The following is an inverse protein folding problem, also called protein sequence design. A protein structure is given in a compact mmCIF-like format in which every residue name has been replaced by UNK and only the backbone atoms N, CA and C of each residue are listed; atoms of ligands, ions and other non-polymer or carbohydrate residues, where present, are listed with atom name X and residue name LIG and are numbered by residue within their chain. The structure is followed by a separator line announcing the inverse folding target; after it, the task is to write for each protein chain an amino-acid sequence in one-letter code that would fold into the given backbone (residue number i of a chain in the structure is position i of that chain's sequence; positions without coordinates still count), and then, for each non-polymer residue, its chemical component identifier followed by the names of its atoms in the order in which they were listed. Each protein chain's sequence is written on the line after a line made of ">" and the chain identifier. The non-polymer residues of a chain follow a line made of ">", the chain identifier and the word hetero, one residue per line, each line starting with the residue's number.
data_IF_572804925966
#
_entry.id   IF_572804925966
#
_cell.length_a   1.000
_cell.length_b   1.000
_cell.length_c   1.000
_cell.angle_alpha   90.00
_cell.angle_beta   90.00
_cell.angle_gamma   90.00
#
_symmetry.space_group_name_H-M   'P 1'
#
loop_
_entity.id
_entity.type
_entity.pdbx_description
1 polymer ?
#
# COMPACT_ATOMS: atom_id res chain seq x y z
N UNK A 1 -51.23 -67.58 20.83
CA UNK A 1 -49.85 -67.18 21.13
C UNK A 1 -49.62 -65.77 20.04
N UNK A 2 -49.15 -64.62 19.83
CA UNK A 2 -49.06 -63.85 21.44
C UNK A 2 -48.90 -62.62 20.83
N UNK A 3 -49.23 -61.15 21.38
CA UNK A 3 -49.08 -59.77 21.01
C UNK A 3 -48.40 -59.06 19.58
N UNK A 4 -49.28 -58.25 19.41
CA UNK A 4 -50.29 -56.78 19.76
C UNK A 4 -49.29 -55.52 20.40
N UNK A 5 -48.68 -54.87 18.94
CA UNK A 5 -48.52 -53.18 19.10
C UNK A 5 -47.96 -52.87 17.61
N UNK A 6 -48.61 -51.67 17.42
CA UNK A 6 -48.70 -50.46 17.62
C UNK A 6 -47.61 -49.71 17.56
N UNK A 7 -46.54 -49.13 16.31
CA UNK A 7 -46.06 -48.19 16.31
C UNK A 7 -45.99 -48.29 14.97
N UNK A 8 -46.59 -46.92 14.00
CA UNK A 8 -47.08 -45.58 14.08
C UNK A 8 -46.38 -43.78 13.63
N UNK A 9 -46.42 -43.16 12.99
CA UNK A 9 -46.99 -41.67 12.82
C UNK A 9 -45.31 -40.78 12.98
N UNK A 10 -44.76 -40.89 11.66
CA UNK A 10 -45.02 -39.20 11.35
C UNK A 10 -43.75 -38.97 10.34
N UNK A 11 -44.49 -37.99 9.65
CA UNK A 11 -44.22 -37.23 8.68
C UNK A 11 -42.89 -36.02 9.22
N UNK A 12 -41.95 -36.02 8.48
CA UNK A 12 -41.33 -34.85 8.33
C UNK A 12 -40.16 -34.35 6.76
N UNK A 13 -40.36 -34.18 5.45
CA UNK A 13 -40.43 -32.94 5.20
C UNK A 13 -39.14 -31.89 5.76
N UNK A 14 -37.91 -32.81 4.67
CA UNK A 14 -37.13 -32.24 4.88
C UNK A 14 -36.61 -31.26 3.21
N UNK A 15 -37.43 -29.71 3.21
CA UNK A 15 -37.54 -29.21 2.40
C UNK A 15 -35.96 -28.83 2.09
N UNK A 16 -35.97 -28.80 1.23
CA UNK A 16 -34.43 -27.99 0.05
C UNK A 16 -34.79 -26.28 0.32
N UNK A 17 -34.21 -26.05 1.09
CA UNK A 17 -34.51 -24.21 1.10
C UNK A 17 -33.12 -23.70 0.40
N UNK A 18 -33.74 -24.24 -1.03
CA UNK A 18 -32.69 -23.13 -2.20
C UNK A 18 -33.10 -21.65 -1.42
N UNK A 19 -31.82 -20.85 -0.65
CA UNK A 19 -31.50 -19.56 -0.28
C UNK A 19 -31.17 -18.34 -1.10
N UNK A 20 -31.73 -18.02 -2.00
CA UNK A 20 -31.77 -16.99 -3.06
C UNK A 20 -31.95 -15.82 -1.55
N UNK A 21 -30.41 -14.76 -1.33
CA UNK A 21 -30.63 -13.67 -0.30
C UNK A 21 -31.68 -12.88 -0.52
N UNK A 22 -32.57 -12.35 0.51
CA UNK A 22 -33.95 -11.83 0.79
C UNK A 22 -33.02 -10.64 -0.34
N UNK A 23 -34.44 -10.25 -1.01
CA UNK A 23 -34.56 -8.96 -1.59
C UNK A 23 -34.43 -7.77 -0.44
N UNK A 24 -33.73 -7.08 -0.94
CA UNK A 24 -33.44 -5.70 -0.07
C UNK A 24 -34.05 -5.15 -0.38
N UNK A 25 -35.71 -5.45 -0.10
CA UNK A 25 -36.58 -4.09 0.22
C UNK A 25 -36.90 -3.65 1.43
N UNK A 26 -36.44 -4.07 2.39
CA UNK A 26 -36.99 -3.87 4.16
C UNK A 26 -35.46 -3.02 4.98
N UNK A 27 -34.37 -3.11 4.38
CA UNK A 27 -33.18 -2.61 5.16
C UNK A 27 -32.90 -1.21 5.09
N UNK A 28 -34.25 -0.57 5.86
CA UNK A 28 -33.72 0.91 6.27
C UNK A 28 -33.16 1.43 7.85
N UNK A 29 -32.38 0.01 8.26
CA UNK A 29 -31.53 0.20 9.27
C UNK A 29 -30.19 0.15 9.07
N UNK A 30 -29.62 1.21 9.19
CA UNK A 30 -28.03 0.90 9.54
C UNK A 30 -27.43 -0.18 10.23
N UNK A 31 -27.68 -0.23 11.43
CA UNK A 31 -27.45 -0.95 12.35
C UNK A 31 -27.39 -2.34 11.50
N UNK A 32 -28.27 -2.60 10.96
CA UNK A 32 -28.25 -4.24 10.10
C UNK A 32 -27.34 -3.97 9.02
N UNK A 33 -27.29 -3.21 8.43
CA UNK A 33 -26.26 -3.10 7.21
C UNK A 33 -24.94 -3.13 7.66
N UNK A 34 -24.91 -2.79 8.85
CA UNK A 34 -23.06 -3.05 9.41
C UNK A 34 -23.10 -4.45 10.15
N UNK A 35 -24.11 -4.81 10.59
CA UNK A 35 -24.00 -6.29 10.92
C UNK A 35 -23.86 -7.08 9.71
N UNK A 36 -24.28 -6.74 9.00
CA UNK A 36 -24.67 -8.00 7.88
C UNK A 36 -23.25 -7.30 7.11
N UNK A 37 -22.89 -6.34 6.44
CA UNK A 37 -21.03 -6.35 6.28
C UNK A 37 -19.85 -6.80 6.93
N UNK A 38 -20.02 -6.91 8.12
CA UNK A 38 -18.84 -7.50 9.16
C UNK A 38 -19.47 -8.73 9.41
N UNK A 39 -20.40 -9.64 9.07
CA UNK A 39 -20.66 -11.03 9.40
C UNK A 39 -20.25 -11.54 8.26
N UNK A 40 -19.88 -10.90 7.05
CA UNK A 40 -19.79 -11.83 5.40
C UNK A 40 -18.37 -11.39 5.45
N UNK A 41 -16.99 -11.11 5.88
CA UNK A 41 -15.94 -11.09 6.48
C UNK A 41 -15.44 -12.08 5.56
N UNK A 42 -15.59 -13.40 5.67
CA UNK A 42 -15.26 -14.72 5.08
C UNK A 42 -16.03 -14.80 4.12
N UNK A 43 -17.16 -14.23 3.58
CA UNK A 43 -17.69 -14.86 2.58
C UNK A 43 -17.89 -13.31 1.16
N UNK A 44 -16.75 -13.20 0.11
CA UNK A 44 -16.71 -12.24 -0.56
C UNK A 44 -17.94 -12.43 -1.20
N UNK A 45 -18.45 -13.13 -2.14
CA UNK A 45 -19.72 -12.90 -3.10
C UNK A 45 -20.50 -11.81 -2.36
N UNK A 46 -21.25 -12.36 -1.27
CA UNK A 46 -22.09 -11.62 -0.28
C UNK A 46 -21.58 -10.56 0.08
N UNK A 47 -20.56 -10.09 0.63
CA UNK A 47 -20.03 -8.78 1.05
C UNK A 47 -19.65 -7.72 0.09
N UNK A 48 -19.33 -8.26 -1.63
CA UNK A 48 -19.53 -7.50 -2.62
C UNK A 48 -20.65 -7.50 -2.93
N UNK A 49 -21.67 -8.40 -3.18
CA UNK A 49 -23.70 -8.15 -3.08
C UNK A 49 -23.81 -7.14 -2.40
N UNK A 50 -24.00 -7.30 -1.01
CA UNK A 50 -24.20 -6.16 -0.01
C UNK A 50 -23.80 -4.56 0.04
N UNK A 51 -22.27 -4.86 -0.28
CA UNK A 51 -21.43 -3.74 -0.74
C UNK A 51 -22.33 -2.80 -2.04
N UNK A 52 -22.35 -3.48 -2.90
CA UNK A 52 -23.19 -3.01 -4.24
C UNK A 52 -24.09 -2.27 -4.16
N UNK A 53 -25.24 -2.75 -2.96
CA UNK A 53 -26.46 -2.37 -2.64
C UNK A 53 -26.10 -0.93 -2.19
N UNK A 54 -25.70 -1.09 -0.91
CA UNK A 54 -25.36 0.07 -0.09
C UNK A 54 -24.83 1.52 -0.86
N UNK A 55 -23.87 0.78 -1.84
CA UNK A 55 -23.01 2.19 -2.38
C UNK A 55 -24.16 3.03 -3.41
N UNK A 56 -25.16 2.56 -3.73
CA UNK A 56 -26.49 3.40 -4.30
C UNK A 56 -27.44 4.34 -3.54
N UNK A 57 -27.29 3.74 -1.93
CA UNK A 57 -27.95 5.13 -1.02
C UNK A 57 -27.17 5.78 -0.87
N UNK A 58 -27.53 7.05 -1.25
CA UNK A 58 -26.35 8.10 -1.11
C UNK A 58 -26.29 8.59 0.15
N UNK A 59 -27.12 8.58 0.80
CA UNK A 59 -27.03 9.21 2.43
C UNK A 59 -26.47 8.01 3.25
N UNK A 60 -26.00 6.95 2.54
CA UNK A 60 -25.59 5.68 3.07
C UNK A 60 -23.72 5.97 3.29
N UNK A 61 -23.38 6.45 2.40
CA UNK A 61 -22.18 6.51 1.82
C UNK A 61 -20.70 7.02 2.80
N UNK A 62 -21.45 7.70 3.79
CA UNK A 62 -20.55 8.22 4.73
C UNK A 62 -19.92 7.23 5.51
N UNK A 63 -21.44 6.40 6.21
CA UNK A 63 -21.33 5.21 7.15
C UNK A 63 -20.77 4.08 6.58
N UNK A 64 -21.05 3.95 4.92
CA UNK A 64 -20.22 2.82 4.50
C UNK A 64 -18.36 3.34 3.90
N UNK A 65 -18.40 4.33 4.15
CA UNK A 65 -17.21 4.93 3.76
C UNK A 65 -15.98 4.36 5.11
N UNK A 66 -17.04 4.75 6.57
CA UNK A 66 -16.27 4.41 7.83
C UNK A 66 -16.33 2.84 8.37
N UNK A 67 -17.14 2.18 7.64
CA UNK A 67 -17.32 1.03 7.54
C UNK A 67 -16.00 0.37 6.89
N UNK A 68 -15.57 0.91 5.89
CA UNK A 68 -14.85 0.28 5.03
C UNK A 68 -13.18 0.81 5.61
N UNK A 69 -13.19 2.42 6.21
CA UNK A 69 -11.76 2.13 6.89
C UNK A 69 -11.49 1.38 8.71
N UNK A 70 -12.87 1.31 8.93
CA UNK A 70 -12.90 -0.11 10.23
C UNK A 70 -12.06 -1.77 9.90
N UNK A 71 -12.90 -1.56 8.53
CA UNK A 71 -12.31 -3.08 7.74
C UNK A 71 -10.84 -3.28 7.68
N UNK A 72 -10.37 -1.94 6.70
CA UNK A 72 -8.96 -2.18 6.74
C UNK A 72 -7.86 -1.87 8.14
N UNK A 73 -8.26 -1.28 9.00
CA UNK A 73 -7.68 -1.17 10.23
C UNK A 73 -7.44 -2.66 10.69
N UNK A 74 -8.26 -3.54 10.73
CA UNK A 74 -8.97 -4.91 11.32
C UNK A 74 -8.69 -5.82 10.27
N UNK A 75 -8.03 -5.56 9.17
CA UNK A 75 -7.99 -6.54 8.29
C UNK A 75 -7.25 -7.91 8.20
N UNK A 76 -6.75 -8.07 9.56
CA UNK A 76 -5.96 -9.71 9.73
C UNK A 76 -6.83 -11.11 9.35
N UNK A 77 -8.31 -10.68 9.54
CA UNK A 77 -8.96 -11.96 9.90
C UNK A 77 -9.94 -11.80 8.48
N UNK A 78 -9.44 -11.20 7.42
CA UNK A 78 -10.00 -10.53 6.11
C UNK A 78 -9.84 -11.31 4.78
N UNK A 79 -10.56 -11.92 4.34
CA UNK A 79 -10.52 -12.42 3.15
C UNK A 79 -9.65 -11.38 1.93
N UNK A 80 -8.69 -11.85 1.23
CA UNK A 80 -8.14 -11.01 0.14
C UNK A 80 -8.79 -10.35 -0.72
N UNK A 81 -9.62 -11.05 -0.90
CA UNK A 81 -10.63 -10.19 -2.25
C UNK A 81 -11.35 -9.35 -1.71
N UNK A 82 -12.00 -9.25 -0.66
CA UNK A 82 -12.87 -8.68 0.53
C UNK A 82 -11.70 -7.55 0.27
N UNK A 83 -10.40 -7.30 0.84
CA UNK A 83 -9.65 -6.08 0.92
C UNK A 83 -9.18 -5.59 -0.62
N UNK A 84 -9.11 -6.44 -1.62
CA UNK A 84 -8.60 -6.09 -2.57
C UNK A 84 -10.08 -5.28 -3.42
N UNK A 85 -11.54 -5.69 -2.98
CA UNK A 85 -12.03 -4.79 -3.63
C UNK A 85 -12.68 -3.58 -3.00
N UNK A 86 -12.23 -3.78 -1.49
CA UNK A 86 -12.20 -2.88 -0.90
C UNK A 86 -11.19 -1.43 -1.47
N UNK A 87 -10.15 -1.96 -2.26
CA UNK A 87 -9.18 -0.91 -2.36
C UNK A 87 -9.63 -0.62 -4.05
N UNK A 88 -9.78 -1.44 -4.42
CA UNK A 88 -10.40 -1.04 -6.16
C UNK A 88 -11.42 0.14 -5.77
N UNK A 89 -12.82 -0.30 -5.10
CA UNK A 89 -13.59 0.72 -4.87
C UNK A 89 -13.52 1.47 -4.38
N UNK A 90 -12.52 2.05 -3.86
CA UNK A 90 -11.73 3.25 -3.27
C UNK A 90 -10.94 4.14 -4.13
N UNK A 91 -10.17 2.82 -5.50
CA UNK A 91 -9.56 3.16 -5.83
C UNK A 91 -10.40 3.76 -7.86
N UNK A 92 -11.89 3.90 -7.67
CA UNK A 92 -12.73 3.75 -8.56
C UNK A 92 -13.94 5.36 -8.17
N UNK A 93 -14.01 5.00 -7.06
CA UNK A 93 -15.10 6.01 -6.52
C UNK A 93 -14.17 7.50 -5.37
N UNK A 94 -13.45 7.64 -6.33
CA UNK A 94 -12.67 8.67 -5.27
C UNK A 94 -13.42 9.99 -4.93
N UNK A 95 -14.07 10.51 -5.65
CA UNK A 95 -15.01 11.28 -5.92
C UNK A 95 -16.27 12.19 -5.07
N UNK A 96 -16.42 10.34 -4.56
CA UNK A 96 -17.99 9.90 -3.37
C UNK A 96 -17.14 9.70 -2.38
N UNK A 97 -16.05 9.11 -1.83
CA UNK A 97 -16.08 8.12 -0.94
C UNK A 97 -15.01 8.85 0.05
N UNK A 98 -13.45 9.57 -0.85
CA UNK A 98 -12.60 10.14 -0.45
C UNK A 98 -12.34 11.42 0.31
N UNK A 99 -13.60 11.96 -0.08
CA UNK A 99 -14.26 13.82 -0.07
C UNK A 99 -14.11 13.45 1.68
N UNK A 100 -14.55 12.71 2.16
CA UNK A 100 -15.33 12.61 3.81
C UNK A 100 -13.89 12.00 4.47
N UNK A 101 -12.46 11.58 3.66
CA UNK A 101 -11.27 10.45 4.44
C UNK A 101 -10.65 12.17 5.11
N UNK A 102 -10.55 12.36 7.00
CA UNK A 102 -10.29 12.80 7.72
C UNK A 102 -8.98 12.28 8.34
N UNK A 103 -8.18 13.53 8.25
CA UNK A 103 -6.90 13.14 8.86
C UNK A 103 -6.61 12.47 10.08
N UNK A 104 -7.58 12.28 11.05
CA UNK A 104 -8.11 11.62 12.33
C UNK A 104 -7.99 9.68 11.47
N UNK A 105 -9.08 9.62 10.60
CA UNK A 105 -9.54 7.99 10.17
C UNK A 105 -8.39 7.54 8.89
N UNK A 106 -7.59 8.47 8.47
CA UNK A 106 -6.08 8.48 7.93
C UNK A 106 -5.08 7.50 9.03
N UNK A 107 -5.09 8.41 9.82
CA UNK A 107 -4.10 7.87 10.85
C UNK A 107 -4.28 6.60 11.56
N UNK A 108 -5.95 6.51 11.83
CA UNK A 108 -6.20 5.41 13.02
C UNK A 108 -6.18 4.12 12.10
N UNK A 109 -6.93 4.38 10.96
CA UNK A 109 -7.23 3.16 10.50
C UNK A 109 -6.71 2.44 9.19
N UNK A 110 -6.44 4.02 8.41
CA UNK A 110 -5.87 3.80 7.35
C UNK A 110 -4.27 3.42 7.22
N UNK A 111 -3.61 4.46 8.18
CA UNK A 111 -2.11 4.23 8.07
C UNK A 111 -1.62 2.87 8.79
N UNK A 112 -2.24 2.08 9.74
CA UNK A 112 -1.98 0.56 10.14
C UNK A 112 -2.38 -0.29 8.76
N UNK A 113 -3.38 -0.26 8.14
CA UNK A 113 -3.31 -1.03 7.17
C UNK A 113 -2.10 -0.78 6.21
N UNK A 114 -1.52 0.18 5.69
CA UNK A 114 -0.66 0.60 4.59
C UNK A 114 0.05 -0.15 5.59
N UNK A 115 0.84 0.26 6.40
CA UNK A 115 2.16 0.10 7.24
C UNK A 115 2.04 -1.83 7.32
N UNK A 116 0.91 -2.56 7.49
CA UNK A 116 0.55 -3.68 7.73
C UNK A 116 1.34 -4.55 6.25
N UNK A 117 0.49 -4.27 5.19
CA UNK A 117 0.75 -4.78 4.18
C UNK A 117 2.04 -4.42 3.01
N UNK A 118 2.31 -3.42 3.77
CA UNK A 118 4.06 -2.78 3.49
C UNK A 118 5.34 -3.65 3.85
N UNK A 119 4.64 -4.03 5.55
CA UNK A 119 5.60 -5.28 6.02
C UNK A 119 5.23 -6.23 5.81
N UNK A 120 4.55 -6.96 5.16
CA UNK A 120 4.32 -8.04 4.80
C UNK A 120 5.13 -9.41 4.31
N UNK A 121 5.69 -10.09 4.72
CA UNK A 121 6.52 -10.92 4.55
C UNK A 121 6.12 -11.66 3.01
N UNK A 122 4.81 -12.61 3.26
CA UNK A 122 4.29 -13.73 2.41
C UNK A 122 4.25 -13.36 0.85
N UNK A 123 4.32 -14.20 0.09
CA UNK A 123 4.43 -13.57 -1.46
C UNK A 123 2.50 -13.56 -1.61
N UNK A 124 2.01 -14.15 -0.99
CA UNK A 124 0.34 -14.94 -1.51
C UNK A 124 -0.53 -13.79 -1.69
N UNK A 125 0.13 -12.13 -1.26
CA UNK A 125 -1.00 -10.87 -1.75
C UNK A 125 -0.36 -9.86 -2.59
N UNK A 126 0.50 -9.74 -3.43
CA UNK A 126 1.04 -9.18 -3.99
C UNK A 126 0.02 -8.38 -5.04
N UNK A 127 -1.31 -8.23 -5.17
CA UNK A 127 -2.80 -7.76 -5.39
C UNK A 127 -2.93 -6.70 -4.59
N UNK A 128 -3.02 -6.94 -3.61
CA UNK A 128 -3.60 -6.12 -2.36
C UNK A 128 -2.43 -5.35 -2.00
N UNK A 129 -0.96 -5.50 -2.30
CA UNK A 129 0.21 -4.83 -2.30
C UNK A 129 0.13 -3.93 -3.39
N UNK A 130 -0.17 -4.16 -4.60
CA UNK A 130 -0.05 -3.46 -5.41
C UNK A 130 -1.32 -2.19 -5.46
N UNK A 131 -2.38 -2.38 -4.64
CA UNK A 131 -3.64 -1.79 -4.67
C UNK A 131 -3.38 -0.75 -3.98
N UNK A 132 -2.58 -0.97 -2.96
CA UNK A 132 -1.95 0.08 -1.71
C UNK A 132 -1.08 0.54 -2.48
N UNK A 133 -0.36 0.74 -2.82
CA UNK A 133 0.28 1.09 -3.46
C UNK A 133 -0.07 2.17 -4.42
N UNK A 134 -0.89 2.09 -5.39
CA UNK A 134 -1.64 2.74 -6.27
C UNK A 134 -2.83 3.83 -5.41
N UNK A 135 -3.43 3.10 -4.41
CA UNK A 135 -4.12 3.70 -3.38
C UNK A 135 -3.09 5.19 -2.83
N UNK A 136 -2.27 4.64 -2.45
CA UNK A 136 -1.29 6.07 -2.19
C UNK A 136 -0.61 6.77 -2.78
N UNK A 137 -0.14 6.47 -3.72
CA UNK A 137 0.35 7.45 -5.20
C UNK A 137 -1.40 8.29 -5.62
N UNK A 138 -2.30 7.55 -5.16
CA UNK A 138 -3.64 8.71 -5.92
C UNK A 138 -3.78 9.40 -5.01
N UNK A 139 -3.84 8.91 -3.45
CA UNK A 139 -4.46 9.72 -2.26
C UNK A 139 -2.87 10.67 -1.99
N UNK A 140 -1.51 10.93 -2.52
CA UNK A 140 -0.55 11.84 -2.99
C UNK A 140 -1.22 13.14 -3.57
N UNK A 141 -1.85 12.69 -4.85
CA UNK A 141 -2.30 13.47 -5.75
C UNK A 141 -3.25 14.58 -5.79
N UNK A 142 -4.35 13.92 -4.70
CA UNK A 142 -5.68 14.46 -3.83
C UNK A 142 -5.77 15.15 -2.76
N UNK A 143 -4.84 14.75 -1.95
CA UNK A 143 -4.76 14.97 -0.40
C UNK A 143 -3.89 14.73 0.50
N UNK A 144 -2.33 15.42 -0.53
CA UNK A 144 -1.24 15.61 -0.02
C UNK A 144 -1.67 16.43 1.44
N UNK A 145 -2.11 17.59 1.65
CA UNK A 145 -2.42 18.38 3.05
C UNK A 145 -2.36 17.47 3.98
N UNK A 146 -3.21 16.53 4.06
CA UNK A 146 -4.13 15.97 4.96
C UNK A 146 -2.48 14.85 5.55
N UNK A 147 -2.24 14.15 3.92
CA UNK A 147 -1.16 13.09 4.30
C UNK A 147 0.10 14.01 4.86
N UNK A 148 0.64 15.23 5.15
CA UNK A 148 1.49 15.91 5.65
C UNK A 148 2.11 15.67 6.79
N UNK A 149 0.94 15.34 7.77
CA UNK A 149 1.75 15.52 9.23
C UNK A 149 1.45 13.36 9.63
N UNK A 150 1.49 12.63 8.60
CA UNK A 150 1.93 11.48 8.53
C UNK A 150 3.35 11.02 7.89
N UNK A 151 3.40 11.90 7.33
CA UNK A 151 4.45 11.59 6.06
C UNK A 151 5.91 10.76 6.71
N UNK A 152 6.24 11.17 7.55
CA UNK A 152 7.83 10.57 8.38
C UNK A 152 7.17 8.98 8.63
N UNK A 153 6.35 8.63 8.92
CA UNK A 153 5.75 7.18 9.46
C UNK A 153 5.45 6.21 8.45
N UNK A 154 4.73 7.14 7.26
CA UNK A 154 4.76 5.88 5.87
C UNK A 154 5.54 6.14 4.88
N UNK A 155 6.10 6.74 5.16
CA UNK A 155 7.95 7.30 4.06
C UNK A 155 8.80 6.31 4.26
N UNK A 156 9.29 5.85 5.87
CA UNK A 156 10.02 5.45 6.61
C UNK A 156 9.19 3.78 6.05
N UNK A 157 7.70 3.47 6.05
CA UNK A 157 7.59 1.95 5.41
C UNK A 157 8.05 1.75 4.27
N UNK A 158 7.74 2.93 3.19
CA UNK A 158 7.88 2.72 1.91
C UNK A 158 9.70 2.62 1.40
N UNK A 159 10.39 3.17 2.61
CA UNK A 159 11.77 3.13 2.26
C UNK A 159 12.22 1.56 3.17
N UNK A 160 11.64 1.04 3.81
CA UNK A 160 11.71 -0.17 4.40
C UNK A 160 11.26 -1.01 3.07
N UNK A 161 9.74 -1.43 2.61
CA UNK A 161 9.77 -2.01 1.81
C UNK A 161 10.49 -1.83 0.59
N UNK A 162 11.26 -0.79 0.13
CA UNK A 162 12.47 -0.70 -1.00
C UNK A 162 13.56 -1.67 -0.71
N UNK A 163 13.55 -2.01 0.61
CA UNK A 163 14.89 -2.36 0.98
C UNK A 163 14.83 -4.22 1.29
N UNK A 164 13.78 -4.20 1.58
CA UNK A 164 13.31 -5.72 2.63
C UNK A 164 12.60 -6.80 1.41
N UNK A 165 11.59 -6.33 0.03
CA UNK A 165 11.20 -6.36 -0.37
C UNK A 165 11.27 -6.64 -2.01
N UNK A 166 12.03 -6.01 -2.54
CA UNK A 166 12.83 -5.32 -4.23
C UNK A 166 13.90 -6.52 -4.16
N UNK A 167 13.23 -7.38 -5.26
CA UNK A 167 14.33 -8.20 -5.54
C UNK A 167 14.17 -8.57 -7.09
N UNK A 168 15.09 -8.84 -7.69
CA UNK A 168 15.39 -9.49 -9.63
C UNK A 168 13.53 -9.97 -9.92
N UNK A 169 12.81 -10.03 -8.76
CA UNK A 169 11.46 -11.10 -9.41
C UNK A 169 10.69 -9.75 -9.17
N UNK A 170 10.48 -9.11 -7.61
CA UNK A 170 9.60 -8.59 -7.53
C UNK A 170 9.56 -6.83 -8.15
N UNK A 171 11.13 -6.43 -8.54
CA UNK A 171 10.43 -5.38 -9.42
C UNK A 171 10.28 -4.92 -10.57
N UNK A 172 9.89 -6.02 -11.44
CA UNK A 172 8.81 -5.91 -12.57
C UNK A 172 7.05 -5.84 -12.12
N UNK A 173 7.25 -5.85 -10.79
CA UNK A 173 5.47 -5.71 -10.28
C UNK A 173 5.58 -4.10 -9.99
N UNK A 174 6.31 -3.81 -8.89
CA UNK A 174 6.65 -2.86 -8.42
C UNK A 174 6.85 -1.43 -8.35
N UNK A 175 8.04 -1.83 -9.31
CA UNK A 175 9.37 -1.05 -9.51
C UNK A 175 8.74 0.68 -10.06
N UNK A 176 8.37 0.80 -10.92
CA UNK A 176 7.50 1.52 -11.85
C UNK A 176 6.59 2.41 -11.01
N UNK A 177 6.06 1.99 -9.84
CA UNK A 177 4.73 2.26 -8.88
C UNK A 177 6.11 3.00 -7.47
N UNK A 178 7.17 2.85 -7.56
CA UNK A 178 7.72 3.12 -6.56
C UNK A 178 8.58 4.55 -6.73
N UNK A 179 9.05 4.29 -8.00
CA UNK A 179 9.47 5.69 -8.80
C UNK A 179 8.54 6.70 -9.14
N UNK A 180 7.36 6.31 -9.40
CA UNK A 180 5.99 7.19 -9.34
C UNK A 180 5.68 7.58 -8.39
N UNK A 181 5.38 6.90 -6.98
CA UNK A 181 4.89 6.83 -5.66
C UNK A 181 6.36 8.11 -5.22
N UNK A 182 7.54 7.53 -4.81
CA UNK A 182 8.70 8.74 -4.55
C UNK A 182 8.44 10.05 -4.87
N UNK A 183 8.15 9.84 -6.47
CA UNK A 183 8.32 11.26 -7.45
C UNK A 183 7.37 12.14 -7.20
N UNK A 184 5.84 11.66 -6.31
CA UNK A 184 5.09 12.54 -6.18
C UNK A 184 5.34 12.71 -4.63
N UNK A 185 5.67 12.25 -4.00
CA UNK A 185 6.31 12.19 -2.84
C UNK A 185 7.32 13.86 -2.91
N UNK A 186 8.74 13.83 -3.69
CA UNK A 186 9.82 14.85 -4.07
C UNK A 186 8.64 16.16 -4.34
N UNK A 187 7.16 16.07 -5.26
CA UNK A 187 7.05 16.83 -5.72
C UNK A 187 5.99 17.37 -5.34
N UNK A 188 5.02 16.84 -4.10
CA UNK A 188 4.04 17.61 -3.25
C UNK A 188 4.46 17.84 -2.14
N UNK A 189 5.79 17.37 -1.58
CA UNK A 189 5.83 17.77 0.13
C UNK A 189 7.59 18.10 0.41
N UNK A 190 8.37 18.71 -0.65
CA UNK A 190 9.34 19.42 -0.96
C UNK A 190 8.93 20.44 -0.29
N UNK A 191 10.07 21.75 0.45
CA UNK A 191 11.05 21.18 1.10
C UNK A 191 10.24 20.40 2.30
N UNK A 192 10.51 19.38 2.49
CA UNK A 192 10.55 18.64 3.98
C UNK A 192 10.93 19.29 5.17
N UNK A 193 9.56 18.89 6.33
CA UNK A 193 9.48 19.79 7.80
C UNK A 193 11.01 18.91 8.69
N UNK A 194 11.64 19.54 9.19
CA UNK A 194 13.15 18.53 10.04
C UNK A 194 12.79 18.03 11.05
N UNK A 195 11.72 17.77 11.79
CA UNK A 195 10.91 16.71 12.32
C UNK A 195 10.82 15.73 11.36
N UNK A 196 10.59 15.51 10.49
CA UNK A 196 10.35 14.31 8.92
C UNK A 196 11.84 14.28 8.58
N UNK A 197 12.57 14.90 8.70
CA UNK A 197 14.06 14.41 8.12
C UNK A 197 14.99 13.51 9.52
N UNK A 198 14.40 14.49 10.84
CA UNK A 198 15.39 13.66 11.78
C UNK A 198 14.84 12.48 11.79
N UNK A 199 13.28 12.14 11.78
CA UNK A 199 12.89 10.50 12.24
C UNK A 199 13.27 9.99 10.67
N UNK A 200 13.32 10.21 9.58
CA UNK A 200 13.72 9.53 8.24
C UNK A 200 15.52 9.26 8.28
N UNK A 201 16.12 10.14 9.11
CA UNK A 201 17.90 9.95 8.83
C UNK A 201 18.01 9.06 10.42
N UNK A 202 17.37 8.63 11.02
CA UNK A 202 17.21 7.35 12.07
C UNK A 202 16.80 6.41 12.17
N UNK A 203 15.74 6.39 10.91
CA UNK A 203 15.22 4.66 10.51
C UNK A 203 16.45 3.92 10.23
N UNK A 204 16.06 2.77 10.57
CA UNK A 204 17.54 1.58 9.97
C UNK A 204 17.02 1.26 8.31
N UNK A 205 15.97 1.75 8.20
CA UNK A 205 15.72 1.52 6.56
C UNK A 205 15.54 3.02 6.21
N UNK A 206 16.62 3.94 6.68
CA UNK A 206 17.09 5.55 6.08
C UNK A 206 17.61 5.30 4.75
N UNK A 207 17.52 6.08 3.83
CA UNK A 207 18.21 6.41 2.78
C UNK A 207 19.69 6.28 3.21
N UNK A 208 20.15 7.30 3.81
CA UNK A 208 21.15 7.04 4.17
C UNK A 208 21.94 5.90 5.16
N UNK A 209 21.48 4.71 5.18
CA UNK A 209 21.77 3.82 6.52
C UNK A 209 22.43 2.78 5.20
N UNK A 210 23.42 1.74 5.93
CA UNK A 210 23.85 0.76 5.60
C UNK A 210 23.69 -0.42 4.28
N UNK A 211 22.63 -0.67 5.15
CA UNK A 211 21.38 -1.95 4.30
C UNK A 211 21.10 -1.01 3.22
N UNK A 212 20.51 -0.18 2.94
CA UNK A 212 19.40 0.56 1.72
C UNK A 212 20.98 0.95 0.74
N UNK A 213 21.96 1.03 0.98
CA UNK A 213 23.37 1.76 0.33
C UNK A 213 23.63 0.23 -0.40
N UNK A 214 23.72 -0.73 0.59
CA UNK A 214 23.98 -2.37 0.17
C UNK A 214 23.39 -3.26 -0.94
N UNK A 215 21.85 -2.67 -0.64
CA UNK A 215 20.90 -3.18 -1.97
C UNK A 215 20.93 -2.17 -2.91
N UNK A 216 20.77 -0.79 -3.12
CA UNK A 216 20.89 -0.33 -4.05
C UNK A 216 22.39 -0.67 -4.77
N UNK A 217 23.44 -0.83 -4.12
CA UNK A 217 24.48 -0.84 -4.94
C UNK A 217 24.45 -2.90 -5.50
N UNK A 218 23.95 -3.58 -5.01
CA UNK A 218 24.08 -5.05 -5.32
C UNK A 218 22.94 -5.11 -6.45
N UNK A 219 21.84 -4.21 -6.68
CA UNK A 219 21.20 -3.98 -7.92
C UNK A 219 21.97 -3.44 -9.27
N UNK A 220 22.67 -2.26 -8.67
CA UNK A 220 23.63 -1.55 -9.95
C UNK A 220 25.11 -2.93 -10.20
N UNK A 221 25.25 -3.54 -9.26
CA UNK A 221 26.31 -4.67 -9.13
C UNK A 221 25.51 -5.87 -10.36
N UNK A 222 24.11 -5.93 -10.39
CA UNK A 222 23.59 -7.26 -10.76
C UNK A 222 23.56 -7.05 -13.06
N UNK A 223 24.72 -7.35 -13.45
CA UNK A 223 25.17 -7.05 -14.68
C UNK A 223 24.45 -8.11 -15.31
N UNK A 224 23.62 -9.26 -15.12
CA UNK A 224 22.74 -10.76 -15.73
C UNK A 224 21.54 -9.87 -15.82
N UNK A 225 20.87 -8.68 -14.92
CA UNK A 225 19.48 -7.69 -15.52
C UNK A 225 19.90 -6.40 -15.38
N UNK A 226 19.94 -6.16 -16.43
CA UNK A 226 20.17 -4.58 -17.05
C UNK A 226 19.27 -4.23 -16.85
N UNK A 227 17.99 -4.69 -16.49
CA UNK A 227 16.46 -3.92 -16.08
C UNK A 227 16.71 -3.32 -14.84
N UNK A 228 16.81 -4.35 -14.22
CA UNK A 228 17.33 -4.17 -12.60
C UNK A 228 17.80 -2.84 -11.97
N UNK A 229 19.02 -3.07 -13.32
CA UNK A 229 19.82 -2.09 -12.90
C UNK A 229 19.84 -0.43 -13.33
N UNK A 230 18.38 -0.69 -14.44
CA UNK A 230 18.33 0.73 -14.87
C UNK A 230 17.19 1.14 -13.95
N UNK A 231 16.13 0.39 -13.29
CA UNK A 231 15.60 0.49 -12.12
C UNK A 231 15.94 1.13 -11.25
N UNK A 232 17.28 0.52 -10.37
CA UNK A 232 18.34 1.63 -9.79
C UNK A 232 18.70 2.51 -9.76
N UNK A 233 19.36 2.96 -11.09
CA UNK A 233 19.22 4.15 -11.74
C UNK A 233 18.20 5.26 -11.86
N UNK A 234 16.82 4.76 -12.09
CA UNK A 234 15.36 5.69 -12.18
C UNK A 234 14.86 6.00 -10.72
N UNK A 235 15.18 4.90 -10.08
CA UNK A 235 14.98 5.12 -8.50
C UNK A 235 15.62 6.00 -7.54
N UNK A 236 17.47 6.18 -8.54
CA UNK A 236 18.21 7.30 -7.61
C UNK A 236 17.62 8.42 -7.91
N UNK A 237 16.70 9.04 -8.67
CA UNK A 237 16.59 10.26 -9.25
C UNK A 237 15.84 10.77 -7.97
N UNK A 238 14.44 10.39 -7.66
CA UNK A 238 13.41 11.21 -6.56
C UNK A 238 14.00 10.43 -5.01
N UNK A 239 14.89 9.59 -5.36
CA UNK A 239 16.15 9.57 -3.94
C UNK A 239 16.99 10.47 -3.15
N UNK A 240 17.98 10.86 -4.49
CA UNK A 240 18.70 11.91 -4.37
C UNK A 240 17.85 13.09 -4.21
N UNK A 241 16.89 13.59 -4.80
CA UNK A 241 16.16 14.68 -4.59
C UNK A 241 15.96 14.72 -3.40
N UNK A 242 15.28 13.61 -2.66
CA UNK A 242 14.58 13.86 -0.90
C UNK A 242 15.93 14.10 -0.33
N UNK A 243 16.94 13.00 -0.71
CA UNK A 243 18.49 13.56 -0.14
C UNK A 243 19.20 14.40 0.23
N UNK A 244 18.56 15.16 -1.19
CA UNK A 244 19.56 16.94 -1.49
C UNK A 244 18.75 17.94 -0.58
N UNK A 245 17.81 17.40 0.03
CA UNK A 245 16.92 17.83 1.22
C UNK A 245 17.23 17.65 2.94
N UNK A 246 17.41 16.37 2.88
CA UNK A 246 17.43 15.61 3.93
C UNK A 246 19.32 16.28 4.96
N UNK A 247 20.36 16.63 4.00
CA UNK A 247 21.71 16.15 4.06
C UNK A 247 22.03 17.70 4.18
N UNK A 248 21.46 18.90 3.81
CA UNK A 248 21.58 20.44 4.27
C UNK A 248 22.10 20.39 5.61
N UNK A 249 22.04 20.09 6.17
CA UNK A 249 22.11 20.26 7.95
C UNK A 249 23.18 18.91 8.58
N UNK A 250 24.33 18.81 7.71
CA UNK A 250 25.45 18.55 8.18
C UNK A 250 26.00 17.45 9.00
N UNK A 251 25.28 16.17 7.82
CA UNK A 251 25.60 14.88 7.94
C UNK A 251 26.93 14.75 6.98
N UNK A 252 28.28 14.45 7.65
CA UNK A 252 29.41 14.00 6.59
C UNK A 252 28.97 13.06 5.93
N UNK A 253 29.16 12.05 6.02
CA UNK A 253 28.48 11.23 5.15
C UNK A 253 27.58 11.06 4.01
N UNK A 254 26.27 12.19 4.58
CA UNK A 254 25.66 12.99 3.82
C UNK A 254 25.89 13.92 2.62
N UNK A 255 26.65 14.90 2.80
CA UNK A 255 27.32 15.30 2.26
C UNK A 255 28.89 14.51 1.22
N UNK A 256 29.04 13.56 1.53
CA UNK A 256 29.90 12.59 0.90
C UNK A 256 28.40 11.92 -0.40
N UNK A 257 27.86 11.53 -0.35
CA UNK A 257 27.09 10.78 -0.88
C UNK A 257 26.63 12.21 -1.61
N UNK A 258 25.84 13.09 -1.16
CA UNK A 258 25.30 14.25 -2.12
C UNK A 258 27.00 14.86 -3.45
N UNK A 259 27.94 14.77 -3.25
CA UNK A 259 29.03 15.15 -3.85
C UNK A 259 28.79 14.12 -4.90
N UNK A 260 29.41 12.84 -4.48
CA UNK A 260 29.08 11.01 -5.80
C UNK A 260 27.23 11.65 -6.39
N UNK A 261 26.66 11.86 -6.11
CA UNK A 261 25.01 12.12 -6.74
C UNK A 261 25.54 13.29 -8.13
N UNK A 262 26.00 14.22 -7.40
CA UNK A 262 26.28 15.83 -8.22
C UNK A 262 26.72 15.95 -9.05
N UNK A 263 28.28 15.35 -9.03
CA UNK A 263 28.85 14.36 -9.77
C UNK A 263 28.67 12.96 -10.91
N UNK A 264 27.30 12.80 -10.33
CA UNK A 264 26.32 11.54 -10.67
C UNK A 264 25.44 12.43 -11.23
N UNK A 265 25.01 13.64 -12.09
CA UNK A 265 24.37 14.49 -13.04
C UNK A 265 24.87 13.33 -14.32
N UNK A 266 24.17 12.33 -14.29
CA UNK A 266 24.29 11.38 -16.03
C UNK A 266 23.76 12.25 -16.96
N UNK A 267 24.46 12.42 -17.69
CA UNK A 267 24.03 12.91 -19.58
C UNK A 267 23.45 11.75 -19.67
N UNK A 268 22.21 11.37 -19.77
CA UNK A 268 21.43 9.94 -20.56
C UNK A 268 21.87 10.00 -22.08
N UNK A 269 22.82 11.21 -22.59
CA UNK A 269 23.26 10.85 -23.77
C UNK A 269 24.41 9.86 -23.97
N UNK A 270 25.01 8.94 -22.68
CA UNK A 270 26.23 8.45 -22.95
C UNK A 270 25.89 6.78 -22.49
N UNK A 271 25.98 5.52 -23.51
CA UNK A 271 25.99 4.12 -23.36
C UNK A 271 25.60 3.55 -22.29
N UNK A 272 24.55 3.39 -22.19
CA UNK A 272 24.01 2.93 -20.65
C UNK A 272 24.97 1.25 -19.82
N UNK A 273 26.04 0.92 -20.56
CA UNK A 273 27.19 -0.26 -19.70
C UNK A 273 28.19 1.11 -18.98
N UNK A 274 27.93 2.08 -19.67
CA UNK A 274 29.48 3.00 -18.89
C UNK A 274 28.39 3.97 -18.11
N UNK A 275 27.49 4.01 -17.86
CA UNK A 275 26.86 4.86 -16.81
C UNK A 275 26.29 3.94 -15.85
N UNK A 276 26.64 2.60 -15.94
CA UNK A 276 26.19 1.72 -14.91
C UNK A 276 27.68 1.36 -14.12
N UNK A 277 28.78 1.77 -15.20
CA UNK A 277 30.39 1.34 -14.10
C UNK A 277 30.60 2.70 -13.30
N UNK A 278 29.93 4.13 -14.01
CA UNK A 278 30.14 5.35 -13.66
C UNK A 278 29.20 5.03 -12.29
N UNK A 279 28.33 4.80 -12.30
CA UNK A 279 27.28 4.89 -10.91
C UNK A 279 27.86 3.96 -9.88
N UNK A 280 28.25 2.55 -10.25
CA UNK A 280 29.05 1.30 -9.55
C UNK A 280 30.30 1.96 -9.14
N UNK A 281 31.36 2.90 -9.55
CA UNK A 281 32.33 2.84 -9.12
C UNK A 281 32.57 4.63 -7.94
N UNK A 282 31.03 5.06 -7.98
CA UNK A 282 30.68 5.97 -7.10
C UNK A 282 29.73 5.42 -5.72
N UNK A 283 28.98 4.58 -5.93
CA UNK A 283 28.37 3.30 -4.75
C UNK A 283 29.59 2.98 -3.89
N UNK A 284 31.03 2.84 -4.57
CA UNK A 284 31.87 1.79 -4.34
C UNK A 284 32.90 2.67 -3.06
N UNK A 285 32.27 4.36 -3.58
CA UNK A 285 33.07 4.91 -3.09
C UNK A 285 32.47 5.99 -1.45
N UNK A 286 31.39 5.14 -1.16
CA UNK A 286 29.96 5.55 -0.09
C UNK A 286 30.46 4.94 1.06
N UNK A 287 30.88 3.73 1.05
CA UNK A 287 30.39 2.51 2.14
C UNK A 287 31.95 1.66 2.56
#
# INVERSE_FOLDING_TARGET
>A
MSTSSMIELRQTRSTTTTTTPPLVNEITDESNILHSLRSNLHCPVEFIHIYNQCYQITSFRSSLFEILCNILSNSVDVDAKILKHILESLLTNHDSLLVELTGLQFKQDILPFIKRTLSATEEDDNDVLLLSLKFLIKLIDNYSTLLSSTLAEWLASILHFVVTRITSSSYVIFGDLIIDLLTKIVKNFTPLPKEIVDVLGRSPSSIISTQFLSELKSWVKHVDDIRLALFAIHLWEPLAALLSRLLTRGHTKGNEMLAVMQDGRIDFSIPKKILICSIYSKIDSCL
#
